data_IF_227636491929
#
_entry.id   IF_227636491929
#
_cell.length_a   1.000
_cell.length_b   1.000
_cell.length_c   1.000
_cell.angle_alpha   90.00
_cell.angle_beta   90.00
_cell.angle_gamma   90.00
#
_symmetry.space_group_name_H-M   'P 1'
#
loop_
_entity.id
_entity.type
_entity.pdbx_description
1 polymer ?
#
# COMPACT_ATOMS: atom_id res chain seq x y z
N UNK A 1 15.32 -10.03 -11.71
CA UNK A 1 14.75 -9.66 -11.31
C UNK A 1 13.39 -9.24 -11.24
N UNK A 2 12.31 -9.48 -10.34
CA UNK A 2 10.50 -8.83 -11.20
C UNK A 2 9.98 -8.34 -9.95
N UNK A 3 9.58 -7.28 -10.46
CA UNK A 3 8.54 -6.44 -9.78
C UNK A 3 7.10 -6.65 -8.81
N UNK A 4 6.56 -7.54 -8.02
CA UNK A 4 5.26 -7.99 -8.34
C UNK A 4 4.31 -6.71 -7.27
N UNK A 5 3.79 -6.16 -8.35
CA UNK A 5 2.65 -5.06 -7.24
C UNK A 5 1.41 -5.91 -6.37
N UNK A 6 1.82 -5.83 -5.46
CA UNK A 6 0.03 -6.17 -4.34
C UNK A 6 -0.24 -5.02 -4.19
N UNK A 7 -1.73 -4.82 -3.93
CA UNK A 7 -2.36 -4.03 -4.15
C UNK A 7 -3.89 -4.76 -3.99
N UNK A 8 -4.54 -3.77 -3.39
CA UNK A 8 -6.57 -4.01 -2.75
C UNK A 8 -7.00 -2.95 -1.82
N UNK A 9 -8.63 -2.96 -2.26
CA UNK A 9 -9.12 -2.26 -1.24
C UNK A 9 -9.08 -2.09 -0.02
N UNK A 10 -9.24 -1.04 0.66
CA UNK A 10 -9.10 -1.13 2.52
C UNK A 10 -10.10 -2.42 3.17
N UNK A 11 -9.27 -2.76 3.99
CA UNK A 11 -9.76 -4.81 4.58
C UNK A 11 -9.74 -5.65 4.04
N UNK A 12 -9.13 -5.38 2.55
CA UNK A 12 -8.69 -6.53 2.02
C UNK A 12 -8.26 -7.62 2.52
N UNK A 13 -7.14 -7.60 3.27
CA UNK A 13 -6.16 -8.34 4.10
C UNK A 13 -4.85 -8.30 3.16
N UNK A 14 -4.12 -7.08 2.32
CA UNK A 14 -3.05 -7.15 1.80
C UNK A 14 -2.18 -6.98 2.67
N UNK A 15 -2.17 -6.31 3.85
CA UNK A 15 -0.83 -6.91 4.79
C UNK A 15 -0.79 -8.19 5.85
N UNK A 16 -1.79 -8.83 5.18
CA UNK A 16 -2.04 -10.56 5.91
C UNK A 16 -0.79 -10.98 4.84
N UNK A 17 -1.38 -10.57 3.68
CA UNK A 17 -0.50 -11.09 2.29
C UNK A 17 0.95 -11.23 2.41
N UNK A 18 1.44 -9.65 2.80
CA UNK A 18 2.61 -9.12 2.50
C UNK A 18 3.40 -10.13 3.50
N UNK A 19 2.71 -9.94 4.79
CA UNK A 19 3.51 -10.87 5.79
C UNK A 19 3.62 -12.51 5.65
N UNK A 20 2.93 -13.18 4.80
CA UNK A 20 2.76 -14.17 4.02
C UNK A 20 3.83 -14.82 3.20
N UNK A 21 4.35 -13.60 2.17
CA UNK A 21 5.65 -13.19 0.68
C UNK A 21 6.71 -13.15 1.99
N UNK A 22 6.65 -12.50 2.94
CA UNK A 22 7.73 -12.37 3.59
C UNK A 22 8.32 -13.37 4.38
N UNK A 23 7.60 -14.05 5.11
CA UNK A 23 7.46 -15.51 5.49
C UNK A 23 8.34 -16.53 4.20
N UNK A 24 7.80 -16.54 3.24
CA UNK A 24 8.11 -17.62 2.21
C UNK A 24 9.26 -17.20 1.76
N UNK A 25 10.26 -15.89 2.30
CA UNK A 25 11.72 -15.49 2.29
C UNK A 25 11.79 -14.69 0.77
N UNK A 26 10.28 -14.12 0.74
CA UNK A 26 10.78 -13.01 -0.42
C UNK A 26 10.79 -11.66 0.01
N UNK A 27 11.68 -10.71 -0.62
CA UNK A 27 11.95 -9.43 -0.16
C UNK A 27 10.69 -8.42 -0.29
N UNK A 28 9.90 -7.93 0.97
CA UNK A 28 9.00 -7.11 0.49
C UNK A 28 8.47 -5.67 0.93
N UNK A 29 8.18 -4.40 0.29
CA UNK A 29 8.14 -3.43 0.21
C UNK A 29 6.76 -2.78 0.64
N UNK A 30 6.42 -2.26 1.47
CA UNK A 30 5.19 -1.49 1.99
C UNK A 30 5.50 0.13 1.69
N UNK A 31 5.21 0.48 1.11
CA UNK A 31 5.41 1.91 0.24
C UNK A 31 4.42 2.86 1.85
N UNK A 32 2.98 2.13 1.91
CA UNK A 32 2.35 3.16 2.78
C UNK A 32 3.62 3.44 4.37
N UNK A 33 3.88 2.29 4.74
CA UNK A 33 4.69 2.45 5.97
C UNK A 33 5.91 3.18 5.66
N UNK A 34 6.57 3.09 4.43
CA UNK A 34 7.45 3.59 4.03
C UNK A 34 7.47 5.71 3.77
N UNK A 35 6.62 5.64 3.57
CA UNK A 35 5.96 7.13 3.60
C UNK A 35 5.74 7.69 4.75
N UNK A 36 5.46 6.86 5.92
CA UNK A 36 4.93 7.55 7.28
C UNK A 36 6.39 7.68 7.91
N UNK A 37 7.55 6.46 7.61
CA UNK A 37 8.60 6.69 8.68
C UNK A 37 9.40 7.67 7.85
N UNK A 38 9.25 7.96 6.38
CA UNK A 38 9.90 9.08 5.58
C UNK A 38 9.13 10.52 6.40
N UNK A 39 8.21 10.47 6.54
CA UNK A 39 7.18 12.03 6.96
C UNK A 39 8.15 12.18 7.80
N UNK A 40 8.17 10.99 8.94
CA UNK A 40 8.48 11.27 10.26
C UNK A 40 9.71 11.44 10.52
N UNK A 41 10.63 11.17 9.44
CA UNK A 41 11.83 11.03 9.71
C UNK A 41 12.63 12.19 8.97
N UNK A 42 13.15 11.83 7.38
CA UNK A 42 14.12 13.09 7.14
C UNK A 42 13.26 13.82 6.02
N UNK A 43 11.85 13.99 5.93
CA UNK A 43 10.74 14.71 5.19
C UNK A 43 10.26 15.77 6.16
N UNK A 44 10.60 15.73 7.45
CA UNK A 44 9.67 15.99 8.53
C UNK A 44 9.40 17.77 8.34
N UNK A 45 11.00 18.46 8.21
CA UNK A 45 11.46 19.30 7.60
C UNK A 45 10.33 20.11 6.97
N UNK A 46 10.49 19.17 5.47
CA UNK A 46 9.84 19.87 4.23
C UNK A 46 8.22 20.05 4.60
N UNK A 47 7.70 18.82 5.64
CA UNK A 47 6.51 18.80 5.86
C UNK A 47 6.23 19.97 6.97
N UNK A 48 6.94 20.16 7.89
CA UNK A 48 6.97 21.49 8.80
C UNK A 48 6.70 23.10 7.89
N UNK A 49 7.87 22.99 6.95
CA UNK A 49 7.59 24.44 5.68
C UNK A 49 6.71 24.32 5.25
N UNK A 50 6.38 23.51 4.69
CA UNK A 50 4.97 23.30 3.55
C UNK A 50 3.76 23.87 4.21
N UNK A 51 3.24 23.13 5.19
CA UNK A 51 2.23 23.02 6.33
C UNK A 51 1.96 23.46 7.46
N UNK A 52 3.50 23.90 7.93
CA UNK A 52 2.98 24.58 9.41
C UNK A 52 3.55 23.84 10.77
N UNK A 53 3.99 24.21 11.44
CA UNK A 53 3.83 23.66 13.38
C UNK A 53 2.81 23.31 13.73
N UNK A 54 1.70 23.70 13.11
CA UNK A 54 -0.02 23.44 13.59
C UNK A 54 -0.20 22.04 13.77
N UNK A 55 0.10 21.62 12.71
CA UNK A 55 0.33 19.54 13.18
C UNK A 55 1.21 19.13 13.44
N UNK A 56 2.19 19.29 14.12
CA UNK A 56 2.85 18.81 15.29
C UNK A 56 2.07 18.58 16.49
N UNK A 57 2.45 17.76 17.20
CA UNK A 57 2.31 17.25 18.61
C UNK A 57 3.17 18.27 19.38
N UNK A 58 3.20 18.32 20.47
CA UNK A 58 3.81 18.86 21.68
C UNK A 58 5.24 18.12 21.92
N UNK A 59 5.47 17.22 21.76
CA UNK A 59 7.02 16.69 21.42
C UNK A 59 7.60 16.74 20.32
N UNK A 60 6.69 17.43 19.72
CA UNK A 60 7.40 17.76 17.79
C UNK A 60 7.36 17.00 16.96
N UNK A 61 6.68 15.48 17.19
CA UNK A 61 6.20 14.50 16.43
C UNK A 61 5.16 15.23 15.44
N UNK A 62 4.84 14.50 14.23
CA UNK A 62 4.21 15.19 13.06
C UNK A 62 2.75 14.53 13.51
N UNK A 63 1.82 15.09 14.01
CA UNK A 63 0.45 14.85 14.12
C UNK A 63 -0.26 14.35 12.76
N UNK A 64 -0.14 12.82 12.35
CA UNK A 64 0.07 12.14 11.08
C UNK A 64 -1.70 12.05 11.26
N UNK A 65 -2.68 12.18 12.21
CA UNK A 65 -3.96 12.21 12.16
C UNK A 65 -4.50 13.73 11.58
N UNK A 66 -3.68 14.61 12.29
CA UNK A 66 -4.21 15.92 12.13
C UNK A 66 -3.78 16.59 10.44
N UNK A 67 -2.73 16.08 9.88
CA UNK A 67 -2.32 16.50 9.28
C UNK A 67 -3.51 15.60 8.17
N UNK A 68 -3.10 14.57 7.97
CA UNK A 68 -4.42 13.45 7.00
C UNK A 68 -5.59 14.30 6.91
N UNK A 69 -6.34 14.71 7.80
CA UNK A 69 -7.70 15.13 7.90
C UNK A 69 -7.58 16.01 7.37
N UNK A 70 -6.77 16.94 7.61
CA UNK A 70 -6.77 18.41 6.56
C UNK A 70 -6.42 18.79 5.08
N UNK A 71 -5.34 17.31 4.81
CA UNK A 71 -4.63 17.01 3.27
C UNK A 71 -6.18 16.09 2.31
N UNK A 72 -6.80 15.35 3.30
CA UNK A 72 -7.84 14.78 2.56
C UNK A 72 -9.19 15.55 2.23
N UNK A 73 -9.24 16.81 3.28
CA UNK A 73 -10.30 17.82 3.00
C UNK A 73 -9.79 18.58 1.60
N UNK A 74 -8.69 19.24 1.41
CA UNK A 74 -8.19 19.71 0.78
C UNK A 74 -7.30 19.57 -0.59
N UNK A 75 -7.93 19.27 -1.48
CA UNK A 75 -6.86 18.56 -2.63
C UNK A 75 -5.26 19.31 -3.26
N UNK A 76 -5.30 21.00 -2.97
CA UNK A 76 -4.08 21.22 -3.01
C UNK A 76 -3.14 21.28 -2.35
N UNK A 77 -3.81 20.96 -1.23
CA UNK A 77 -2.97 19.95 -0.25
C UNK A 77 -2.25 19.00 -0.25
N UNK A 78 -3.01 18.01 -0.41
CA UNK A 78 -2.71 16.66 -0.47
C UNK A 78 -1.95 16.67 -2.01
N UNK A 79 -1.96 17.23 -3.31
CA UNK A 79 -1.44 17.24 -4.06
C UNK A 79 0.30 17.63 -3.78
N UNK A 80 0.51 19.08 -2.86
CA UNK A 80 1.64 19.42 -2.17
C UNK A 80 2.21 18.24 -1.07
N UNK A 81 1.64 17.67 -0.17
CA UNK A 81 1.98 16.17 0.13
C UNK A 81 2.77 15.33 -0.62
N UNK A 82 1.92 15.07 -1.68
CA UNK A 82 1.92 14.02 -2.91
C UNK A 82 3.31 14.81 -3.32
N UNK A 83 3.76 15.85 -3.16
CA UNK A 83 4.55 15.99 -4.06
C UNK A 83 6.10 15.92 -3.21
N UNK A 84 5.59 16.03 -2.42
CA UNK A 84 6.88 16.08 -1.26
C UNK A 84 7.37 14.29 -1.14
N UNK A 85 6.06 13.64 -1.08
CA UNK A 85 6.22 11.98 -0.18
C UNK A 85 6.86 11.04 -1.45
N UNK A 86 5.98 11.35 -2.51
CA UNK A 86 6.53 10.32 -3.38
C UNK A 86 7.64 10.52 -4.25
N UNK A 87 8.54 11.36 -4.40
CA UNK A 87 10.10 11.49 -5.16
C UNK A 87 10.34 10.52 -3.77
N UNK A 88 10.54 11.12 -2.32
CA UNK A 88 11.18 10.13 -1.61
C UNK A 88 10.81 8.51 -1.52
N UNK A 89 9.24 8.37 -1.43
CA UNK A 89 8.94 6.63 -1.67
C UNK A 89 9.98 6.27 -2.72
N UNK A 90 9.78 6.87 -4.03
CA UNK A 90 10.54 5.92 -4.99
C UNK A 90 11.64 5.92 -5.10
N UNK A 91 12.54 6.97 -4.40
CA UNK A 91 14.01 6.71 -4.16
C UNK A 91 13.86 5.79 -2.85
N UNK A 92 13.59 5.50 -2.10
CA UNK A 92 13.35 4.56 -0.89
C UNK A 92 13.52 3.39 -1.42
N UNK A 93 12.46 3.08 -2.32
CA UNK A 93 11.78 2.01 -3.16
C UNK A 93 13.24 1.36 -4.11
N UNK A 94 14.18 2.41 -4.81
CA UNK A 94 15.36 1.97 -5.36
C UNK A 94 16.39 1.52 -4.78
N UNK A 95 16.42 1.96 -3.04
CA UNK A 95 17.51 1.64 -2.73
C UNK A 95 17.30 0.23 -2.39
N UNK A 96 15.67 -0.01 -1.79
CA UNK A 96 15.70 -1.23 -1.35
C UNK A 96 15.69 -2.51 -2.51
N UNK A 97 15.24 -2.32 -3.81
CA UNK A 97 15.35 -2.98 -5.11
C UNK A 97 17.10 -2.88 -5.20
N UNK A 98 17.63 -2.10 -5.11
CA UNK A 98 19.73 -2.42 -5.33
C UNK A 98 19.81 -3.36 -3.90
N UNK A 99 19.75 -3.08 -2.83
CA UNK A 99 19.61 -4.25 -1.79
C UNK A 99 19.29 -5.36 -1.85
N UNK A 100 18.53 -5.64 -2.78
CA UNK A 100 17.69 -7.12 -2.98
C UNK A 100 18.07 -7.70 -4.24
N UNK A 101 19.21 -6.81 -4.99
CA UNK A 101 19.43 -7.47 -6.27
C UNK A 101 19.20 -8.72 -6.90
N UNK A 102 20.00 -9.40 -5.49
CA UNK A 102 20.30 -10.84 -6.27
C UNK A 102 19.02 -12.21 -5.66
N UNK A 103 17.65 -11.39 -5.82
CA UNK A 103 16.55 -12.09 -5.59
C UNK A 103 16.62 -12.37 -6.89
N UNK A 104 15.08 -13.06 -7.08
CA UNK A 104 14.31 -13.34 -8.90
C UNK A 104 13.15 -12.57 -8.32
N UNK A 105 12.90 -12.26 -7.44
CA UNK A 105 11.64 -11.16 -7.21
C UNK A 105 11.42 -10.67 -6.08
N UNK A 106 10.34 -9.12 -6.01
CA UNK A 106 10.57 -8.45 -4.48
C UNK A 106 8.87 -8.37 -4.56
N UNK A 107 7.96 -7.79 -3.48
CA UNK A 107 6.78 -7.63 -3.54
C UNK A 107 7.18 -6.24 -3.23
N UNK A 108 5.82 -5.27 -3.83
CA UNK A 108 5.98 -3.96 -3.84
C UNK A 108 4.40 -3.87 -3.19
N UNK A 109 4.15 -3.73 -2.03
CA UNK A 109 2.75 -3.45 -1.51
C UNK A 109 2.25 -1.61 -1.29
N UNK A 110 1.43 -1.13 -1.86
CA UNK A 110 0.84 0.05 -2.30
C UNK A 110 -0.77 -0.16 -2.49
N UNK A 111 -1.24 0.60 -1.35
CA UNK A 111 -3.13 0.78 -1.10
C UNK A 111 -3.72 1.36 -2.64
N UNK A 112 -2.79 2.35 -3.35
CA UNK A 112 -3.45 3.35 -4.28
C UNK A 112 -2.46 3.36 -5.67
N UNK A 113 -2.01 1.75 -5.81
CA UNK A 113 -1.20 1.40 -7.01
C UNK A 113 -1.44 1.62 -8.02
N UNK A 114 -2.35 1.34 -8.30
CA UNK A 114 -3.67 1.55 -9.45
C UNK A 114 -3.55 3.39 -9.88
N UNK A 115 -4.21 4.00 -8.71
CA UNK A 115 -4.74 5.47 -8.65
C UNK A 115 -3.44 6.36 -8.92
N UNK A 116 -2.67 5.76 -8.56
CA UNK A 116 -0.89 6.50 -8.23
C UNK A 116 -0.38 6.61 -9.72
N UNK A 117 -0.85 5.55 -10.29
CA UNK A 117 0.07 5.02 -11.20
C UNK A 117 1.35 4.26 -11.28
N UNK A 118 1.33 3.50 -9.99
CA UNK A 118 2.60 3.20 -9.13
C UNK A 118 2.64 1.60 -10.19
N UNK A 119 1.67 1.29 -10.59
CA UNK A 119 1.68 -0.06 -11.36
C UNK A 119 2.14 -0.38 -12.22
N UNK A 120 2.70 0.68 -13.36
CA UNK A 120 3.58 0.59 -14.37
C UNK A 120 4.98 0.44 -14.30
N UNK A 121 4.89 0.53 -12.99
CA UNK A 121 6.78 0.22 -12.66
C UNK A 121 6.82 -1.14 -11.98
N UNK A 122 5.48 -2.00 -12.11
CA UNK A 122 5.40 -3.19 -11.86
C UNK A 122 5.68 -4.66 -12.74
N UNK A 123 6.09 -5.94 -12.96
CA UNK A 123 6.01 -6.76 -14.07
C UNK A 123 4.62 -7.22 -14.15
N UNK A 124 4.39 -7.46 -13.06
CA UNK A 124 2.67 -8.23 -12.56
C UNK A 124 2.09 -7.42 -11.42
N UNK A 125 0.84 -7.54 -11.33
CA UNK A 125 0.04 -7.24 -10.45
C UNK A 125 -1.55 -7.94 -9.72
N UNK A 126 -0.45 -8.52 -7.97
CA UNK A 126 -1.46 -8.58 -7.24
C UNK A 126 -3.15 -8.40 -6.68
N UNK A 127 -3.93 -7.91 -7.50
CA UNK A 127 -5.05 -7.61 -6.83
C UNK A 127 -6.04 -8.53 -5.37
N UNK A 128 -5.77 -8.04 -4.50
CA UNK A 128 -6.13 -8.56 -3.13
C UNK A 128 -7.99 -7.99 -2.90
N UNK A 129 -8.81 -8.84 -3.13
CA UNK A 129 -10.06 -8.74 -2.84
C UNK A 129 -11.13 -9.53 -1.44
N UNK A 130 -12.18 -8.67 -1.55
CA UNK A 130 -12.85 -9.37 0.30
C UNK A 130 -14.02 -8.46 -0.72
N UNK A 131 -15.29 -9.68 -0.10
CA UNK A 131 -16.61 -8.92 0.20
C UNK A 131 -16.80 -7.68 0.64
N UNK A 132 -17.49 -6.42 0.74
CA UNK A 132 -17.68 -5.42 1.16
C UNK A 132 -17.77 -5.38 2.48
N UNK A 133 -18.81 -6.28 2.92
CA UNK A 133 -19.17 -6.54 4.43
C UNK A 133 -18.06 -6.84 5.08
N UNK A 134 -17.46 -7.75 5.08
CA UNK A 134 -15.63 -8.47 5.77
C UNK A 134 -15.02 -7.34 5.74
N UNK A 135 -14.32 -6.60 4.40
CA UNK A 135 -14.28 -5.41 4.43
C UNK A 135 -14.27 -4.26 5.69
N UNK A 136 -15.40 -3.94 5.91
CA UNK A 136 -16.23 -2.94 6.31
C UNK A 136 -16.06 -3.53 7.55
N UNK A 137 -16.18 -4.82 8.28
CA UNK A 137 -16.11 -5.19 9.48
C UNK A 137 -14.69 -5.19 9.99
N UNK A 138 -13.93 -5.88 9.11
CA UNK A 138 -12.59 -5.94 9.77
C UNK A 138 -11.41 -4.32 9.88
N UNK A 139 -12.06 -3.39 8.87
CA UNK A 139 -11.91 -1.99 9.47
C UNK A 139 -12.40 -0.91 10.60
N UNK A 140 -13.52 -1.64 11.00
CA UNK A 140 -14.68 -0.91 11.96
C UNK A 140 -13.84 -1.33 12.95
N UNK A 141 -13.49 -2.83 13.43
CA UNK A 141 -12.84 -3.72 14.56
C UNK A 141 -11.12 -3.00 14.84
N UNK A 142 -10.44 -2.95 13.46
CA UNK A 142 -9.19 -3.03 14.29
C UNK A 142 -9.01 -0.94 14.02
N UNK A 143 -9.27 -0.46 13.41
CA UNK A 143 -9.27 0.89 13.68
C UNK A 143 -10.06 1.83 14.67
N UNK A 144 -11.38 1.11 15.01
CA UNK A 144 -12.26 1.72 16.17
C UNK A 144 -12.85 2.42 15.77
N UNK A 145 -13.24 2.73 14.60
CA UNK A 145 -14.14 3.80 13.65
C UNK A 145 -15.88 2.88 13.40
N UNK A 146 -16.00 4.20 12.71
CA UNK A 146 -17.70 3.69 12.60
C UNK A 146 -17.80 3.25 10.60
N UNK A 147 -18.66 2.95 10.81
CA UNK A 147 -19.29 2.14 9.43
C UNK A 147 -19.37 3.93 7.95
N UNK A 148 -19.74 4.80 8.60
CA UNK A 148 -19.50 5.73 7.93
C UNK A 148 -18.69 6.15 7.81
N UNK A 149 -17.37 6.07 8.32
CA UNK A 149 -15.95 6.44 8.05
C UNK A 149 -15.66 5.58 7.38
N UNK A 150 -15.77 4.10 7.76
CA UNK A 150 -15.19 3.01 6.29
C UNK A 150 -15.44 3.32 5.02
N UNK A 151 -16.88 3.74 4.92
CA UNK A 151 -17.02 3.85 3.79
C UNK A 151 -16.82 4.96 2.91
N UNK A 152 -16.35 6.19 3.79
CA UNK A 152 -16.04 7.08 2.84
C UNK A 152 -14.73 7.18 2.60
N UNK A 153 -13.84 6.43 3.46
CA UNK A 153 -12.42 6.04 3.01
C UNK A 153 -12.18 4.83 1.08
N UNK A 154 -13.60 3.83 1.22
CA UNK A 154 -13.59 2.95 0.66
C UNK A 154 -14.28 3.74 -0.80
N UNK A 155 -14.75 4.88 -0.84
CA UNK A 155 -15.44 5.96 -2.11
C UNK A 155 -13.98 6.65 -2.69
N UNK A 156 -13.00 6.66 -1.78
CA UNK A 156 -11.77 7.62 -2.21
C UNK A 156 -10.76 6.31 -3.27
N UNK A 157 -11.38 4.83 -2.78
CA UNK A 157 -10.56 4.23 -3.84
C UNK A 157 -11.03 4.26 -5.07
N UNK A 158 -10.75 3.14 -6.49
CA UNK A 158 -11.10 3.02 -7.39
C UNK A 158 -12.24 1.67 -7.45
N UNK A 159 -13.31 1.65 -7.96
CA UNK A 159 -14.11 0.80 -8.00
C UNK A 159 -13.63 -0.86 -7.75
N UNK A 160 -13.60 -1.62 -7.20
CA UNK A 160 -13.03 -3.05 -7.47
C UNK A 160 -13.30 -3.79 -8.96
N UNK A 161 -14.45 -3.45 -9.05
CA UNK A 161 -14.49 -4.39 -10.65
C UNK A 161 -13.18 -3.61 -11.65
N UNK A 162 -13.14 -2.20 -11.42
CA UNK A 162 -11.86 -1.70 -12.70
C UNK A 162 -10.64 -2.38 -12.07
N UNK A 163 -10.41 -2.23 -10.79
CA UNK A 163 -9.15 -3.21 -10.68
C UNK A 163 -9.21 -4.46 -10.48
N UNK A 164 -9.70 -5.12 -10.23
CA UNK A 164 -9.91 -6.63 -11.14
C UNK A 164 -9.75 -7.07 -12.32
N UNK A 165 -9.77 -5.81 -13.32
CA UNK A 165 -9.93 -6.31 -14.85
C UNK A 165 -8.82 -5.75 -15.39
N UNK A 166 -7.75 -4.83 -14.29
CA UNK A 166 -6.22 -4.41 -14.62
C UNK A 166 -5.29 -5.54 -14.17
N UNK A 167 -5.62 -6.19 -12.90
CA UNK A 167 -4.80 -6.71 -12.14
C UNK A 167 -4.43 -8.09 -13.18
N UNK A 168 -3.24 -8.67 -13.06
CA UNK A 168 -2.74 -10.25 -13.91
C UNK A 168 -3.31 -11.24 -12.84
N UNK A 169 -2.94 -10.93 -11.47
CA UNK A 169 -3.70 -12.09 -10.67
C UNK A 169 -4.50 -11.40 -9.69
N UNK A 170 -5.73 -12.03 -9.18
CA UNK A 170 -6.98 -11.93 -8.26
C UNK A 170 -7.07 -12.56 -7.08
N UNK A 171 -6.96 -12.85 -6.11
CA UNK A 171 -6.67 -13.30 -4.37
C UNK A 171 -8.04 -12.50 -3.80
N UNK A 172 -9.03 -13.88 -3.84
CA UNK A 172 -10.30 -13.80 -3.23
C UNK A 172 -9.76 -14.09 -1.21
N UNK A 173 -9.76 -13.30 -0.66
CA UNK A 173 -9.62 -13.20 1.06
C UNK A 173 -10.41 -12.93 1.47
N UNK A 174 -11.92 -14.36 1.67
CA UNK A 174 -12.19 -14.43 2.58
C UNK A 174 -11.62 -15.49 3.91
N UNK A 175 -11.48 -16.62 2.93
CA UNK A 175 -11.01 -17.85 4.41
C UNK A 175 -9.52 -17.85 3.91
N UNK A 176 -9.12 -17.58 5.45
CA UNK A 176 -7.38 -17.22 5.47
C UNK A 176 -6.05 -18.74 4.54
N UNK A 177 -6.99 -19.82 4.90
CA UNK A 177 -5.67 -20.88 4.42
C UNK A 177 -6.43 -21.12 2.87
N UNK A 178 -7.77 -20.37 2.43
CA UNK A 178 -7.52 -20.58 0.88
C UNK A 178 -6.85 -19.43 0.10
N UNK A 179 -7.01 -18.00 0.87
CA UNK A 179 -5.94 -17.15 0.50
C UNK A 179 -4.79 -17.36 0.54
N UNK A 180 -4.45 -18.02 1.32
CA UNK A 180 -2.73 -18.46 0.99
C UNK A 180 -2.19 -19.61 0.35
N UNK A 181 -3.13 -20.47 -0.59
CA UNK A 181 -3.11 -21.22 -1.20
C UNK A 181 -3.14 -20.73 -2.63
N UNK A 182 -3.98 -19.82 -2.78
CA UNK A 182 -4.19 -19.08 -3.93
C UNK A 182 -2.65 -18.13 -3.68
N UNK A 183 -1.86 -17.61 -2.98
CA UNK A 183 -1.22 -16.89 -2.75
C UNK A 183 0.27 -17.74 -2.79
N UNK A 184 0.32 -18.88 -2.97
CA UNK A 184 1.25 -20.05 -3.21
C UNK A 184 1.49 -20.50 -4.78
N UNK A 185 0.28 -20.91 -5.25
CA UNK A 185 -0.25 -21.09 -6.59
C UNK A 185 0.68 -19.68 -7.64
N UNK A 186 0.30 -18.54 -7.36
CA UNK A 186 0.51 -17.22 -7.89
C UNK A 186 2.37 -17.15 -8.31
N UNK A 187 3.10 -17.38 -6.81
CA UNK A 187 4.23 -17.33 -6.29
C UNK A 187 5.03 -18.75 -7.27
N UNK A 188 4.45 -19.68 -7.40
CA UNK A 188 4.80 -20.89 -8.15
C UNK A 188 4.76 -20.53 -9.51
N UNK A 189 3.92 -20.18 -9.94
CA UNK A 189 3.58 -19.45 -11.38
C UNK A 189 4.79 -18.51 -11.86
N UNK A 190 4.63 -17.56 -10.97
CA UNK A 190 6.04 -16.21 -11.05
C UNK A 190 7.37 -16.77 -11.28
N UNK A 191 7.59 -17.41 -9.79
CA UNK A 191 8.57 -17.89 -10.03
C UNK A 191 9.88 -19.05 -11.66
N UNK A 192 8.33 -19.74 -11.59
CA UNK A 192 8.72 -20.32 -13.30
C UNK A 192 9.09 -20.28 -14.67
N UNK A 193 8.19 -19.06 -14.21
CA UNK A 193 8.71 -18.24 -15.53
C UNK A 193 9.83 -17.48 -15.88
N UNK A 194 10.75 -17.62 -14.71
CA UNK A 194 12.27 -17.06 -14.28
C UNK A 194 13.31 -17.75 -14.93
N UNK A 195 12.59 -19.40 -15.57
CA UNK A 195 13.57 -20.19 -15.83
C UNK A 195 14.00 -20.60 -17.37
N UNK A 196 13.39 -19.49 -18.03
CA UNK A 196 13.38 -19.83 -19.72
C UNK A 196 13.79 -18.74 -20.16
#
# INVERSE_FOLDING_TARGET
>A
MKIIGLTGGIGSGKSTLLNWFSNQGIPCYDADASGRRLIEGPLKSKIIEEFGKAYLHSDGSINRKKLGDFVFANTSALKALNNIVHPAVDKDFKNFVNENSQVDLIIKEAAILFESGASKDCDAVIYVTSPEDVRIQRVMERDKVDKISVLARINQQWPDAKKRKIADYVIENRYIEHTFSQAAQILDELLSQNRD
#
